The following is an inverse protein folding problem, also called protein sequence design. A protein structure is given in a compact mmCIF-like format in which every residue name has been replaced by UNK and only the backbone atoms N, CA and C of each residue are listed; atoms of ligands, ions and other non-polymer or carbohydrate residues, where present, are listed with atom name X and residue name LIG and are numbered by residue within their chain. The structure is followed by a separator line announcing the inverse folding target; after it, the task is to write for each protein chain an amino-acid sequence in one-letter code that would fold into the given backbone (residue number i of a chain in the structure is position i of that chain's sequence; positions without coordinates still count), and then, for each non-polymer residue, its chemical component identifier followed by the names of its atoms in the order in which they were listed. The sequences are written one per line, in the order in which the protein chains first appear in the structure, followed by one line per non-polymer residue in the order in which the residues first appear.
data_IF_828262140730
#
_entry.id   IF_828262140730
#
_cell.length_a   1.000
_cell.length_b   1.000
_cell.length_c   1.000
_cell.angle_alpha   90.00
_cell.angle_beta   90.00
_cell.angle_gamma   90.00
#
_symmetry.space_group_name_H-M   'P 1'
#
loop_
_entity.id
_entity.type
_entity.pdbx_description
1 polymer ?
#
# COMPACT_ATOMS: atom_id res chain seq x y z
N UNK A 1 2.22 -7.12 21.23
CA UNK A 1 3.00 -7.39 19.72
C UNK A 1 2.48 -7.88 18.98
N UNK A 2 3.30 -7.15 18.04
CA UNK A 2 2.48 -7.53 16.30
C UNK A 2 3.16 -8.60 15.74
N UNK A 3 2.45 -9.71 14.91
CA UNK A 3 3.09 -10.26 14.06
C UNK A 3 2.40 -10.43 12.67
N UNK A 4 3.70 -11.10 12.08
CA UNK A 4 3.27 -10.95 10.41
C UNK A 4 1.75 -11.98 10.16
N UNK A 5 0.89 -11.00 9.81
CA UNK A 5 -0.35 -11.95 8.92
C UNK A 5 -0.42 -12.27 7.60
N UNK A 6 0.32 -11.45 6.53
CA UNK A 6 0.63 -11.16 5.31
C UNK A 6 1.36 -10.58 4.74
N UNK A 7 2.21 -11.09 3.36
CA UNK A 7 2.83 -10.33 2.58
C UNK A 7 2.53 -10.42 1.26
N UNK A 8 2.64 -9.55 0.10
CA UNK A 8 2.70 -9.78 -0.95
C UNK A 8 2.52 -8.65 -2.14
N UNK A 9 2.77 -8.94 -2.82
CA UNK A 9 3.59 -8.25 -4.32
C UNK A 9 2.33 -8.06 -5.07
N UNK A 10 2.07 -6.40 -5.52
CA UNK A 10 0.71 -5.94 -6.23
C UNK A 10 1.97 -5.63 -7.35
N UNK A 11 0.93 -6.11 -8.69
CA UNK A 11 1.56 -4.74 -9.79
C UNK A 11 0.37 -4.44 -10.42
N UNK A 12 0.58 -2.84 -10.78
CA UNK A 12 -0.40 -2.49 -12.07
C UNK A 12 0.47 -2.37 -12.66
N UNK A 13 -0.18 -2.16 -14.07
CA UNK A 13 0.11 -2.05 -15.58
C UNK A 13 -0.98 -1.19 -16.31
N UNK A 14 -0.52 -0.55 -17.49
CA UNK A 14 -1.84 -0.04 -18.10
C UNK A 14 -2.85 -0.64 -19.10
N UNK A 15 -2.39 -2.41 -19.01
CA UNK A 15 -2.87 -3.11 -19.70
C UNK A 15 -4.02 -3.60 -18.25
N UNK A 16 -3.87 -4.05 -17.41
CA UNK A 16 -4.66 -4.85 -16.42
C UNK A 16 -5.01 -3.95 -15.61
N UNK A 17 -4.38 -4.23 -14.27
CA UNK A 17 -5.04 -3.59 -12.81
C UNK A 17 -3.83 -2.14 -13.25
N UNK A 18 -4.98 -0.95 -13.08
CA UNK A 18 -4.22 0.45 -13.33
C UNK A 18 -4.06 1.46 -11.94
N UNK A 19 -5.43 0.98 -11.11
CA UNK A 19 -5.52 1.29 -9.95
C UNK A 19 -5.80 0.62 -8.80
N UNK A 20 -6.06 1.14 -7.39
CA UNK A 20 -7.02 0.66 -6.44
C UNK A 20 -7.52 1.39 -5.87
N UNK A 21 -9.15 1.19 -5.45
CA UNK A 21 -9.99 2.17 -5.19
C UNK A 21 -10.33 2.21 -3.56
N UNK A 22 -10.69 3.36 -3.11
CA UNK A 22 -10.27 3.84 -1.77
C UNK A 22 -11.14 3.04 -1.08
N UNK A 23 -10.46 2.28 -0.26
CA UNK A 23 -10.55 1.14 0.91
C UNK A 23 -9.70 1.28 2.28
N UNK A 24 -9.58 0.11 3.31
CA UNK A 24 -9.15 0.29 4.52
C UNK A 24 -8.63 -1.22 4.62
N UNK A 25 -7.48 -1.68 4.93
CA UNK A 25 -7.05 -2.74 5.18
C UNK A 25 -7.68 -3.72 6.37
N UNK A 26 -7.68 -5.20 5.87
CA UNK A 26 -7.61 -6.03 7.24
C UNK A 26 -6.49 -6.64 7.61
N UNK A 27 -5.79 -5.10 8.40
CA UNK A 27 -4.71 -5.24 8.75
C UNK A 27 -4.50 -4.03 9.91
N UNK A 28 -3.88 -4.56 11.56
CA UNK A 28 -3.24 -3.80 12.48
C UNK A 28 -2.50 -2.67 12.24
N UNK A 29 -1.75 -2.79 10.98
CA UNK A 29 -0.85 -1.88 10.59
C UNK A 29 -0.22 -2.55 9.67
N UNK A 30 -0.09 -1.57 8.40
CA UNK A 30 0.31 -1.77 7.09
C UNK A 30 1.38 -1.49 6.74
N UNK A 31 2.37 -1.67 6.02
CA UNK A 31 3.89 -1.73 5.73
C UNK A 31 3.32 -1.95 4.00
N UNK A 32 4.15 -0.47 2.85
CA UNK A 32 4.05 -0.50 1.96
C UNK A 32 5.36 -0.36 1.66
N UNK A 33 6.32 -1.24 0.51
CA UNK A 33 7.35 -0.17 0.08
C UNK A 33 7.30 -0.70 -1.63
N UNK A 34 7.29 0.75 -1.97
CA UNK A 34 8.35 0.94 -3.62
C UNK A 34 9.01 0.21 -4.07
N UNK A 35 9.40 -0.80 -4.84
CA UNK A 35 9.56 -1.31 -5.01
C UNK A 35 10.74 -0.88 -6.33
N UNK A 36 10.04 0.12 -7.05
CA UNK A 36 10.36 0.53 -8.45
C UNK A 36 10.27 1.97 -8.52
N UNK A 37 10.45 3.00 -9.42
CA UNK A 37 9.77 3.84 -9.50
C UNK A 37 10.22 4.03 -11.18
N UNK A 38 10.26 3.66 -12.40
CA UNK A 38 10.20 3.84 -13.49
C UNK A 38 8.51 3.85 -14.22
N UNK A 39 7.81 4.64 -13.79
CA UNK A 39 5.99 4.83 -13.90
C UNK A 39 6.00 5.79 -13.73
N UNK A 40 4.60 6.73 -13.93
CA UNK A 40 3.62 7.93 -14.05
C UNK A 40 2.99 7.35 -13.37
N UNK A 41 2.08 8.08 -12.21
CA UNK A 41 0.66 7.56 -11.40
C UNK A 41 0.95 6.54 -10.50
N UNK A 42 -0.07 6.29 -9.86
CA UNK A 42 -0.06 5.39 -9.03
C UNK A 42 0.72 5.67 -7.44
N UNK A 43 0.25 6.94 -7.37
CA UNK A 43 0.45 7.33 -5.64
C UNK A 43 -0.18 6.52 -5.24
N UNK A 44 -0.08 5.92 -3.81
CA UNK A 44 -0.29 5.65 -3.02
C UNK A 44 -1.37 6.81 -2.40
N UNK A 45 -2.36 7.52 -1.59
CA UNK A 45 -2.92 8.40 -1.52
C UNK A 45 -3.82 8.01 -0.07
N UNK A 46 -3.74 8.87 1.12
CA UNK A 46 -4.37 9.14 1.76
C UNK A 46 -5.53 9.93 2.38
N UNK A 47 -6.56 10.04 1.55
CA UNK A 47 -7.45 11.47 0.90
C UNK A 47 -8.17 11.89 2.97
N UNK A 48 -7.89 11.07 3.80
CA UNK A 48 -7.94 12.16 5.02
C UNK A 48 -6.78 12.74 5.86
N UNK A 49 -5.98 12.20 5.67
CA UNK A 49 -4.65 12.63 6.37
C UNK A 49 -3.86 13.88 5.09
N UNK A 50 -4.85 13.70 3.96
CA UNK A 50 -3.93 14.75 3.07
C UNK A 50 -2.61 14.19 2.70
N UNK A 51 -2.40 13.02 2.61
CA UNK A 51 -0.52 12.70 2.48
C UNK A 51 -0.47 11.83 0.93
N UNK A 52 0.15 12.07 0.55
CA UNK A 52 0.61 10.79 -0.48
C UNK A 52 1.79 10.08 -0.35
N UNK A 53 2.20 8.74 -0.71
CA UNK A 53 3.90 8.81 -0.88
C UNK A 53 5.15 9.22 -2.07
N UNK A 54 4.45 10.25 -2.87
CA UNK A 54 4.54 10.52 -4.44
C UNK A 54 6.34 11.33 -3.58
N UNK A 55 6.86 11.55 -2.68
CA UNK A 55 7.94 11.58 -2.29
C UNK A 55 8.92 10.35 -1.77
N UNK A 56 8.57 9.50 -1.41
CA UNK A 56 9.59 8.06 -1.24
C UNK A 56 9.94 7.51 -2.11
N UNK A 57 10.96 7.20 -1.79
CA UNK A 57 12.03 6.43 -2.79
C UNK A 57 11.64 5.05 -3.36
N UNK A 58 12.31 3.97 -4.49
CA UNK A 58 11.88 2.69 -4.06
C UNK A 58 12.99 2.37 -3.14
N UNK A 59 12.35 1.13 -2.29
CA UNK A 59 12.63 0.61 -1.28
C UNK A 59 12.67 1.31 0.36
N UNK A 60 12.34 2.54 0.30
CA UNK A 60 11.91 3.00 1.76
C UNK A 60 10.51 2.89 1.62
N UNK A 61 10.12 2.32 3.33
CA UNK A 61 8.96 1.10 3.99
C UNK A 61 7.80 2.66 4.31
N UNK A 62 6.85 3.00 4.07
CA UNK A 62 5.86 3.60 4.64
C UNK A 62 5.18 2.68 5.64
N UNK A 63 4.83 2.82 6.63
CA UNK A 63 3.62 2.23 7.86
C UNK A 63 2.64 2.88 8.15
N UNK A 64 1.52 2.36 8.03
CA UNK A 64 0.26 2.71 8.61
C UNK A 64 -0.74 2.05 9.71
N UNK A 65 -1.94 2.74 10.27
CA UNK A 65 -2.66 2.01 10.91
C UNK A 65 -3.63 1.11 9.23
N UNK A 66 -3.87 0.17 9.24
CA UNK A 66 -4.59 -0.51 7.94
C UNK A 66 -5.70 -0.60 8.45
N UNK A 67 -6.57 -0.20 9.73
CA UNK A 67 -8.31 0.06 9.97
C UNK A 67 -8.33 1.44 9.18
N UNK A 68 -10.14 1.38 9.70
CA UNK A 68 -11.13 2.50 9.53
C UNK A 68 -10.00 4.12 9.25
N UNK A 69 -9.62 4.63 10.31
CA UNK A 69 -9.12 5.76 10.02
C UNK A 69 -7.96 5.94 9.38
N UNK A 70 -7.66 5.15 8.19
CA UNK A 70 -6.82 5.30 7.44
C UNK A 70 -7.10 4.99 5.93
N UNK A 71 -8.31 5.23 5.35
CA UNK A 71 -8.60 5.24 4.43
C UNK A 71 -7.50 5.67 3.24
N UNK A 72 -7.04 4.58 2.40
CA UNK A 72 -6.57 4.91 1.41
C UNK A 72 -6.72 4.46 -0.16
N UNK A 73 -6.39 4.90 -1.08
CA UNK A 73 -6.14 4.35 -2.61
C UNK A 73 -4.80 4.49 -3.52
N UNK A 74 -4.48 3.28 -4.44
CA UNK A 74 -3.77 3.78 -5.97
C UNK A 74 -4.35 4.88 -6.77
N UNK A 75 -3.78 5.67 -7.04
CA UNK A 75 -4.06 6.59 -8.05
C UNK A 75 -4.35 5.74 -9.13
N UNK A 76 -4.40 5.90 -10.42
CA UNK A 76 -4.33 5.60 -11.50
C UNK A 76 -2.98 5.69 -12.05
N UNK A 77 -2.57 4.27 -12.87
CA UNK A 77 -1.26 4.45 -13.10
C UNK A 77 -0.82 5.02 -14.71
N UNK A 78 -0.40 6.07 -15.39
CA UNK A 78 -0.78 6.11 -16.24
C UNK A 78 0.75 6.02 -17.69
N UNK A 79 1.67 5.37 -17.40
CA UNK A 79 3.00 4.84 -17.65
C UNK A 79 3.64 4.09 -17.24
N UNK A 80 4.27 3.43 -17.86
CA UNK A 80 5.18 1.78 -17.21
C UNK A 80 4.12 1.20 -16.33
N UNK A 81 5.33 -0.02 -15.21
CA UNK A 81 4.65 -0.42 -14.40
C UNK A 81 4.72 -0.34 -13.38
N UNK A 82 3.98 -0.56 -12.46
CA UNK A 82 4.62 -0.54 -10.94
C UNK A 82 4.25 -1.62 -9.83
N UNK A 83 5.60 -1.72 -9.66
CA UNK A 83 5.38 -3.05 -8.40
C UNK A 83 5.70 -2.55 -6.57
N UNK A 84 5.02 -2.79 -5.57
CA UNK A 84 4.86 -2.61 -4.71
C UNK A 84 4.84 -3.87 -3.94
N UNK A 85 5.44 -3.59 -2.66
CA UNK A 85 5.04 -5.08 -1.59
C UNK A 85 4.18 -4.31 -0.83
N UNK A 86 3.31 -5.40 -0.22
CA UNK A 86 2.35 -4.99 1.68
C UNK A 86 2.72 -5.57 1.97
N UNK A 87 2.64 -5.43 3.36
CA UNK A 87 2.54 -6.42 4.48
C UNK A 87 1.78 -6.14 5.41
N UNK A 88 0.84 -7.14 6.03
CA UNK A 88 0.28 -6.89 6.70
C UNK A 88 0.58 -7.31 8.07
N UNK A 89 -0.31 -7.08 9.12
CA UNK A 89 0.07 -7.60 10.33
C UNK A 89 -0.92 -7.72 11.46
N UNK A 90 -0.64 -8.63 12.12
CA UNK A 90 -1.87 -8.40 13.52
C UNK A 90 -1.36 -8.17 14.47
N UNK A 91 -1.95 -7.71 15.72
CA UNK A 91 -1.80 -7.15 16.86
C UNK A 91 -1.07 -7.72 18.06
N UNK A 92 -1.02 -8.83 17.68
CA UNK A 92 -0.51 -10.78 18.11
C UNK A 92 -1.35 -11.59 17.39
N UNK A 93 -0.43 -12.43 18.03
CA UNK A 93 -0.20 -13.78 16.65
C UNK A 93 -1.42 -14.47 16.73
N UNK A 94 -2.36 -14.17 17.93
CA UNK A 94 -3.73 -14.75 18.21
C UNK A 94 -5.07 -13.69 17.63
N UNK A 95 -4.37 -12.44 17.21
CA UNK A 95 -5.93 -11.76 16.36
C UNK A 95 -6.31 -12.35 15.25
N UNK A 96 -5.38 -12.83 15.06
CA UNK A 96 -6.46 -13.95 13.59
C UNK A 96 -6.71 -15.09 13.57
N UNK A 97 -7.17 -15.63 14.87
CA UNK A 97 -7.95 -16.69 15.03
C UNK A 97 -9.36 -16.47 15.17
#
# INVERSE_FOLDING_TARGET
MYGLRDAFILKYDTTSQTKLNLHHDASYVTGSVKLNEDYIGGELVFPRQEVSNINLAAGQLLLFPGAVTHPHECLELTHGSKYSLTIWSSRFPGDIL
#
